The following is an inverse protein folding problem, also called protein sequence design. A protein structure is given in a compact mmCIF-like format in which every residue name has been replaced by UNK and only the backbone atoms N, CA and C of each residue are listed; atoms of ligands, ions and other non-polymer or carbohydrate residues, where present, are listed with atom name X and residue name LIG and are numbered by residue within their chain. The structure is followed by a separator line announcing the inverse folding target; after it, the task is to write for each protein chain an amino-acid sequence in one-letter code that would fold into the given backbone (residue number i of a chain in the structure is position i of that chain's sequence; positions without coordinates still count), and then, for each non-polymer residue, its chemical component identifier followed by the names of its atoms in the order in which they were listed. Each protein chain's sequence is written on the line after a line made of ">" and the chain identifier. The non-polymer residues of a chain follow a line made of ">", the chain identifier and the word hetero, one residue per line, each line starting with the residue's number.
data_IF_976963324651
#
_entry.id   IF_976963324651
#
_cell.length_a   1.000
_cell.length_b   1.000
_cell.length_c   1.000
_cell.angle_alpha   90.00
_cell.angle_beta   90.00
_cell.angle_gamma   90.00
#
_symmetry.space_group_name_H-M   'P 1'
#
loop_
_entity.id
_entity.type
_entity.pdbx_description
1 polymer ?
#
# COMPACT_ATOMS: atom_id res chain seq x y z
N UNK A 1 -17.94 -19.28 -1.43
CA UNK A 1 -16.55 -18.84 -2.43
C UNK A 1 -15.56 -18.65 -1.25
N UNK A 2 -13.82 -18.80 -1.40
CA UNK A 2 -12.99 -18.73 -0.21
C UNK A 2 -12.17 -17.92 -0.70
N UNK A 3 -11.89 -16.79 -0.55
CA UNK A 3 -10.63 -16.20 -0.53
C UNK A 3 -9.32 -16.15 -0.14
N UNK A 4 -7.72 -16.37 -1.12
CA UNK A 4 -6.82 -16.51 -0.26
C UNK A 4 -6.03 -15.61 -0.83
N UNK A 5 -5.19 -15.11 -0.17
CA UNK A 5 -4.16 -13.64 -0.32
C UNK A 5 -3.04 -14.53 0.15
N UNK A 6 -2.10 -13.84 -1.38
CA UNK A 6 -0.77 -14.38 -1.56
C UNK A 6 0.14 -13.56 -1.77
N UNK A 7 1.32 -13.46 -0.78
CA UNK A 7 2.71 -12.84 -1.19
C UNK A 7 3.49 -12.94 -2.32
N UNK A 8 3.67 -12.79 -3.41
CA UNK A 8 4.54 -13.75 -4.56
C UNK A 8 5.99 -11.98 -4.69
N UNK A 9 7.55 -12.70 -4.89
CA UNK A 9 8.45 -12.51 -5.02
C UNK A 9 8.21 -11.58 -6.57
N UNK A 10 8.63 -10.21 -7.24
CA UNK A 10 8.53 -9.70 -7.73
C UNK A 10 9.09 -10.19 -8.75
N UNK A 11 10.61 -11.00 -8.55
CA UNK A 11 11.12 -11.70 -10.03
C UNK A 11 10.64 -13.00 -10.85
N UNK A 12 9.28 -14.04 -9.66
CA UNK A 12 8.17 -14.45 -10.20
C UNK A 12 7.12 -13.83 -10.34
N UNK A 13 6.73 -12.97 -10.25
CA UNK A 13 4.92 -12.47 -10.31
C UNK A 13 4.20 -12.49 -11.79
N UNK A 14 5.19 -12.66 -12.76
CA UNK A 14 5.02 -12.78 -14.34
C UNK A 14 4.67 -14.18 -14.05
N UNK A 15 5.13 -14.86 -13.87
CA UNK A 15 5.35 -16.62 -13.98
C UNK A 15 3.79 -16.90 -13.16
N UNK A 16 3.48 -16.09 -11.80
CA UNK A 16 2.36 -16.85 -11.44
C UNK A 16 1.20 -16.65 -11.80
N UNK A 17 1.24 -14.82 -12.65
CA UNK A 17 -0.24 -14.32 -13.27
C UNK A 17 -0.46 -15.51 -14.75
N UNK A 18 0.66 -16.07 -14.72
CA UNK A 18 0.69 -17.04 -16.09
C UNK A 18 -0.23 -17.97 -15.81
N UNK A 19 0.31 -19.04 -14.31
CA UNK A 19 -0.21 -20.01 -13.80
C UNK A 19 -1.67 -19.62 -13.89
N UNK A 20 -1.77 -18.60 -12.82
CA UNK A 20 -3.51 -18.33 -12.79
C UNK A 20 -4.24 -18.30 -13.68
N UNK A 21 -3.59 -17.73 -14.59
CA UNK A 21 -4.35 -17.71 -16.13
C UNK A 21 -4.29 -19.03 -16.44
N UNK A 22 -4.31 -19.80 -16.51
CA UNK A 22 -4.53 -20.94 -17.05
C UNK A 22 -5.37 -21.82 -16.74
N UNK A 23 -6.12 -21.00 -15.42
CA UNK A 23 -7.40 -21.48 -14.86
C UNK A 23 -8.31 -21.11 -15.67
N UNK A 24 -10.02 -22.05 -15.62
CA UNK A 24 -10.89 -21.05 -16.20
C UNK A 24 -11.93 -20.02 -14.93
N UNK A 25 -12.18 -18.89 -15.51
CA UNK A 25 -12.30 -17.72 -14.34
C UNK A 25 -13.52 -18.04 -13.88
N UNK A 26 -14.00 -18.85 -13.88
CA UNK A 26 -15.03 -19.53 -12.83
C UNK A 26 -14.27 -20.16 -11.56
N UNK A 27 -13.62 -20.75 -11.82
CA UNK A 27 -12.58 -21.81 -11.03
C UNK A 27 -11.91 -20.57 -10.02
N UNK A 28 -11.01 -19.75 -10.98
CA UNK A 28 -10.19 -18.98 -10.13
C UNK A 28 -10.10 -17.34 -11.10
N UNK A 29 -10.08 -16.18 -9.55
CA UNK A 29 -10.50 -14.89 -10.10
C UNK A 29 -9.24 -14.01 -9.38
N UNK A 30 -8.77 -13.35 -9.80
CA UNK A 30 -7.80 -12.35 -9.70
C UNK A 30 -8.71 -11.53 -9.14
N UNK A 31 -8.69 -11.03 -7.47
CA UNK A 31 -10.04 -10.04 -7.09
C UNK A 31 -9.30 -8.79 -7.11
N UNK A 32 -7.87 -8.67 -6.28
CA UNK A 32 -6.87 -7.37 -6.24
C UNK A 32 -5.23 -7.64 -6.49
N UNK A 33 -4.55 -6.52 -7.39
CA UNK A 33 -3.67 -6.66 -7.36
C UNK A 33 -2.82 -5.29 -7.16
N UNK A 34 -2.28 -5.67 -6.00
CA UNK A 34 -1.52 -4.32 -5.16
C UNK A 34 0.07 -4.86 -5.06
N UNK A 35 0.94 -3.55 -5.74
CA UNK A 35 2.17 -4.04 -4.90
C UNK A 35 2.46 -3.15 -3.54
N UNK A 36 3.39 -4.36 -2.53
CA UNK A 36 3.98 -3.90 -1.56
C UNK A 36 4.85 -2.72 -1.69
N UNK A 37 4.54 -1.33 -0.82
CA UNK A 37 5.67 -0.78 -0.77
C UNK A 37 5.88 -0.17 0.37
N UNK A 38 6.91 -0.17 0.81
CA UNK A 38 7.28 0.38 2.29
C UNK A 38 7.12 1.42 2.35
N UNK A 39 6.38 2.09 3.48
CA UNK A 39 6.06 3.37 4.03
C UNK A 39 6.73 4.11 3.97
N UNK A 40 8.09 3.95 4.15
CA UNK A 40 9.15 5.04 3.53
C UNK A 40 9.17 4.90 2.07
N UNK A 41 8.78 4.60 0.96
CA UNK A 41 9.09 4.85 0.07
C UNK A 41 7.69 4.53 -0.47
N UNK A 42 6.80 4.91 0.12
CA UNK A 42 5.16 5.31 -0.44
C UNK A 42 5.66 6.70 0.62
N UNK A 43 5.80 7.36 1.03
CA UNK A 43 6.01 8.84 2.03
C UNK A 43 6.78 9.32 1.16
N UNK A 44 8.06 8.66 0.51
CA UNK A 44 8.74 9.61 -0.48
C UNK A 44 8.35 9.47 -1.69
N UNK A 45 7.00 9.10 -2.33
CA UNK A 45 6.23 8.89 -3.68
C UNK A 45 5.71 9.91 -3.95
N UNK A 46 5.00 10.55 -2.87
CA UNK A 46 4.36 11.42 -2.48
C UNK A 46 5.11 12.84 -2.45
N UNK A 47 4.42 13.53 -4.21
CA UNK A 47 5.53 14.77 -3.95
C UNK A 47 5.07 15.60 -2.91
N UNK A 48 5.79 16.30 -2.66
CA UNK A 48 6.15 17.76 -0.90
C UNK A 48 5.51 16.86 0.16
N UNK A 49 5.30 15.48 -0.03
CA UNK A 49 5.17 14.85 1.52
C UNK A 49 6.30 14.78 2.44
N UNK A 50 7.49 14.50 2.05
CA UNK A 50 8.61 14.60 3.05
C UNK A 50 8.94 16.37 3.59
N UNK A 51 8.66 16.91 2.64
CA UNK A 51 8.57 18.13 3.19
C UNK A 51 7.38 19.03 4.53
N UNK A 52 6.41 18.33 4.08
CA UNK A 52 5.51 18.59 4.84
C UNK A 52 5.52 18.23 6.42
N UNK A 53 6.19 17.06 6.22
CA UNK A 53 6.61 16.40 7.53
C UNK A 53 7.58 17.09 8.27
N UNK A 54 8.73 17.56 7.67
CA UNK A 54 9.62 18.14 8.29
C UNK A 54 8.98 19.45 8.65
N UNK A 55 8.25 20.36 7.58
CA UNK A 55 7.44 21.43 8.63
C UNK A 55 6.98 21.44 9.59
N UNK A 56 6.05 20.31 9.55
CA UNK A 56 4.84 20.01 10.99
C UNK A 56 5.68 19.41 12.07
N UNK A 57 6.79 18.93 11.65
CA UNK A 57 8.02 18.94 12.74
C UNK A 57 8.28 20.02 13.51
N UNK A 58 8.32 20.73 12.97
CA UNK A 58 9.12 22.20 13.29
C UNK A 58 8.01 23.33 13.97
N UNK A 59 6.74 22.92 13.76
CA UNK A 59 5.45 23.87 14.55
C UNK A 59 5.60 23.64 16.14
N UNK A 60 5.14 24.50 16.85
CA UNK A 60 4.90 24.61 18.28
C UNK A 60 4.14 23.78 18.89
N UNK A 61 4.41 22.96 19.86
CA UNK A 61 3.35 22.02 20.36
C UNK A 61 1.98 22.38 20.90
N UNK A 62 1.96 23.98 20.86
CA UNK A 62 0.99 24.38 20.87
C UNK A 62 -0.18 24.57 19.83
N UNK A 63 0.35 24.55 18.59
CA UNK A 63 -0.38 24.17 17.59
C UNK A 63 -0.74 22.92 17.36
N UNK A 64 -0.36 22.13 17.81
CA UNK A 64 -0.60 19.88 17.85
C UNK A 64 -1.71 19.95 18.36
N UNK A 65 -2.73 18.86 17.66
CA UNK A 65 -3.48 18.14 18.24
C UNK A 65 -3.64 16.92 18.58
N UNK A 66 -3.88 16.90 19.49
CA UNK A 66 -4.39 15.43 20.33
C UNK A 66 -4.57 14.17 19.62
N UNK A 67 -4.83 12.95 19.49
CA UNK A 67 -5.44 12.21 19.26
C UNK A 67 -6.75 11.82 19.07
N UNK A 68 -7.55 12.59 19.93
CA UNK A 68 -8.69 12.71 19.84
C UNK A 68 -9.47 13.42 18.96
N UNK A 69 -8.57 14.84 18.45
CA UNK A 69 -9.06 15.59 17.71
C UNK A 69 -9.08 15.98 16.73
N UNK A 70 -8.17 14.59 15.94
CA UNK A 70 -8.37 14.15 14.62
C UNK A 70 -9.43 13.85 13.83
N UNK A 71 -9.88 14.27 12.88
CA UNK A 71 -10.70 13.53 12.05
C UNK A 71 -10.19 12.60 11.02
N UNK A 72 -11.11 11.55 11.32
CA UNK A 72 -10.72 10.60 10.41
C UNK A 72 -11.89 10.38 9.43
#
# INVERSE_FOLDING_TARGET
>A
MQTVTLQVQDGIYDKFLWLINNFSKQDVKVLDQSKYILDDDYIRSIDGMVQSIQEARQEPIENGVTLDKLRW
#
